data_IF_140918593773
#
_entry.id   IF_140918593773
#
_cell.length_a   1.000
_cell.length_b   1.000
_cell.length_c   1.000
_cell.angle_alpha   90.00
_cell.angle_beta   90.00
_cell.angle_gamma   90.00
#
_symmetry.space_group_name_H-M   'P 1'
#
loop_
_entity.id
_entity.type
_entity.pdbx_description
1 polymer ?
#
# COMPACT_ATOMS: atom_id res chain seq x y z
N UNK A 1 -10.77 2.07 33.76
CA UNK A 1 -10.12 2.91 34.15
C UNK A 1 -8.45 3.70 33.87
N UNK A 2 -8.62 4.72 34.08
CA UNK A 2 -7.52 5.97 33.79
C UNK A 2 -6.12 5.74 34.22
N UNK A 3 -5.12 4.83 33.17
CA UNK A 3 -3.53 4.83 33.77
C UNK A 3 -3.10 5.68 33.88
N UNK A 4 -2.87 6.25 35.18
CA UNK A 4 -1.90 7.65 35.26
C UNK A 4 -0.42 7.29 34.45
N UNK A 5 -0.03 8.01 34.47
CA UNK A 5 1.39 7.99 33.49
C UNK A 5 2.42 7.53 34.80
N UNK A 6 2.38 8.25 36.03
CA UNK A 6 3.11 7.84 36.90
C UNK A 6 3.10 6.57 37.74
N UNK A 7 2.70 5.63 37.22
CA UNK A 7 2.15 4.30 37.09
C UNK A 7 2.22 3.26 36.42
N UNK A 8 3.03 3.73 35.01
CA UNK A 8 3.28 2.96 33.57
C UNK A 8 4.94 2.58 33.93
N UNK A 9 5.26 0.94 33.78
CA UNK A 9 6.59 1.31 34.25
C UNK A 9 7.14 1.72 33.18
N UNK A 10 8.59 2.00 33.21
CA UNK A 10 9.41 2.71 32.35
C UNK A 10 9.76 2.35 30.83
N UNK A 11 9.59 1.01 31.30
CA UNK A 11 9.61 -0.08 29.30
C UNK A 11 8.07 -0.33 28.35
N UNK A 12 7.39 0.57 28.87
CA UNK A 12 5.96 1.08 28.15
C UNK A 12 6.16 1.36 26.44
N UNK A 13 7.30 2.80 26.44
CA UNK A 13 7.97 3.40 25.47
C UNK A 13 9.10 3.78 25.42
N UNK A 14 8.71 3.36 23.82
CA UNK A 14 10.26 3.31 23.38
C UNK A 14 11.70 4.30 23.74
N UNK A 15 12.56 3.96 24.03
CA UNK A 15 13.87 4.96 24.59
C UNK A 15 14.21 5.89 23.38
N UNK A 16 13.60 5.29 21.75
CA UNK A 16 14.54 5.66 20.94
C UNK A 16 12.80 7.44 20.53
N UNK A 17 13.74 8.56 19.89
CA UNK A 17 12.56 9.45 19.33
C UNK A 17 12.26 9.52 18.58
N UNK A 18 12.22 8.23 18.05
CA UNK A 18 11.45 7.62 16.42
C UNK A 18 10.98 6.38 16.28
N UNK A 19 10.01 6.30 16.29
CA UNK A 19 8.94 5.29 15.59
C UNK A 19 8.86 5.14 13.93
N UNK A 20 9.63 3.75 13.70
CA UNK A 20 9.19 3.65 12.22
C UNK A 20 8.58 2.46 11.89
N UNK A 21 7.15 3.14 10.94
CA UNK A 21 6.01 2.40 10.83
C UNK A 21 6.41 1.55 9.40
N UNK A 22 6.41 -0.02 9.22
CA UNK A 22 6.06 -0.63 7.93
C UNK A 22 4.65 -0.10 7.21
N UNK A 23 4.04 0.21 6.29
CA UNK A 23 3.16 0.18 5.10
C UNK A 23 3.56 -0.75 4.51
N UNK A 24 2.14 -1.71 4.59
CA UNK A 24 1.83 -3.00 3.88
C UNK A 24 0.26 -2.23 2.97
N UNK A 25 -0.13 -3.17 1.81
CA UNK A 25 -1.08 -2.84 1.20
C UNK A 25 -2.50 -3.23 2.13
N UNK A 26 -2.17 -4.38 2.81
CA UNK A 26 -3.47 -4.46 3.93
C UNK A 26 -3.30 -4.10 5.61
N UNK A 27 -2.25 -3.77 5.70
CA UNK A 27 -1.56 -4.22 6.75
C UNK A 27 -0.32 -2.72 7.58
N UNK A 28 -0.36 -2.10 8.40
CA UNK A 28 0.53 -1.61 9.09
C UNK A 28 1.60 -2.40 10.01
N UNK A 29 2.66 -2.43 10.20
CA UNK A 29 3.65 -3.29 10.85
C UNK A 29 5.04 -2.02 11.27
N UNK A 30 5.29 -2.37 12.71
CA UNK A 30 6.38 -1.44 13.14
C UNK A 30 7.87 -1.68 13.15
N UNK A 31 8.54 -1.13 12.97
CA UNK A 31 9.70 -1.70 12.75
C UNK A 31 10.86 -0.64 14.47
N UNK A 32 10.26 -1.30 15.38
CA UNK A 32 10.65 -0.30 16.50
C UNK A 32 12.38 -1.20 16.94
N UNK A 33 13.70 -0.19 16.82
CA UNK A 33 14.70 -1.06 17.26
C UNK A 33 14.78 -1.23 18.56
N UNK A 34 14.25 -2.31 19.23
CA UNK A 34 14.24 -2.74 20.64
C UNK A 34 13.54 -3.77 20.60
N UNK A 35 13.13 -4.19 22.08
CA UNK A 35 12.44 -5.28 22.24
C UNK A 35 11.50 -4.58 23.01
N UNK A 36 10.62 -3.82 22.55
CA UNK A 36 9.68 -3.06 23.55
C UNK A 36 8.61 -3.38 23.12
N UNK A 37 7.42 -3.76 24.25
CA UNK A 37 6.17 -4.25 24.12
C UNK A 37 5.09 -4.04 22.86
N UNK A 38 4.73 -4.21 22.20
CA UNK A 38 4.01 -4.52 21.33
C UNK A 38 3.32 -2.99 20.96
N UNK A 39 3.94 -2.14 20.83
CA UNK A 39 3.61 -1.14 19.94
C UNK A 39 2.29 -0.86 19.16
N UNK A 40 2.00 -1.64 18.77
CA UNK A 40 0.74 -2.48 18.11
C UNK A 40 -0.46 -1.65 19.28
N UNK A 41 -0.58 -1.87 20.35
CA UNK A 41 -1.55 -1.09 21.15
C UNK A 41 -1.24 0.17 21.13
N UNK A 42 -0.18 0.48 21.30
CA UNK A 42 -0.17 2.21 20.93
C UNK A 42 -1.16 3.24 20.14
N UNK A 43 -1.17 2.58 18.78
CA UNK A 43 -1.47 3.00 17.78
C UNK A 43 -3.16 2.96 17.91
N UNK A 44 -3.52 2.09 18.08
CA UNK A 44 -5.01 1.42 18.08
C UNK A 44 -5.86 2.77 19.88
N UNK A 45 -5.23 2.73 20.87
CA UNK A 45 -4.97 3.94 21.31
C UNK A 45 -6.53 4.27 21.69
N UNK A 46 -7.27 2.99 21.64
CA UNK A 46 -9.07 3.42 22.50
C UNK A 46 -8.93 3.00 23.85
N UNK A 47 -7.60 2.26 24.35
CA UNK A 47 -7.32 2.09 26.29
C UNK A 47 -6.18 2.91 27.26
N UNK A 48 -5.32 3.58 26.08
CA UNK A 48 -4.86 4.53 26.66
C UNK A 48 -5.49 5.82 27.41
N UNK A 49 -5.06 6.17 28.71
CA UNK A 49 -5.12 7.14 29.39
C UNK A 49 -4.94 8.48 28.25
N UNK A 50 -5.94 9.81 28.11
CA UNK A 50 -5.81 10.73 27.60
C UNK A 50 -3.99 11.53 28.02
N UNK A 51 -3.77 11.24 29.19
CA UNK A 51 -1.85 11.36 29.36
C UNK A 51 -1.21 11.15 28.55
N UNK A 52 -1.17 9.67 28.55
CA UNK A 52 -0.52 9.04 28.00
C UNK A 52 -0.28 8.69 25.93
N UNK A 53 -1.78 9.11 25.64
CA UNK A 53 -1.97 9.48 24.08
C UNK A 53 -1.21 10.77 24.13
N UNK A 54 -1.14 11.69 24.68
CA UNK A 54 -0.93 13.10 24.73
C UNK A 54 0.47 12.65 24.28
N UNK A 55 1.35 12.22 25.33
CA UNK A 55 2.99 12.14 25.93
C UNK A 55 3.40 11.43 24.05
N UNK A 56 2.51 10.28 24.05
CA UNK A 56 3.35 9.68 22.76
C UNK A 56 3.06 10.40 21.35
N UNK A 57 1.60 11.02 21.28
CA UNK A 57 2.07 11.17 19.97
C UNK A 57 2.41 13.59 19.78
N UNK A 58 2.96 13.75 20.96
CA UNK A 58 3.78 14.84 21.09
C UNK A 58 5.79 14.59 21.12
N UNK A 59 6.04 13.69 21.68
CA UNK A 59 6.94 12.72 21.80
C UNK A 59 7.75 12.39 20.50
N UNK A 60 7.70 11.77 20.07
CA UNK A 60 7.70 11.15 18.74
C UNK A 60 7.95 11.72 17.11
N UNK A 61 8.82 10.96 16.71
CA UNK A 61 9.29 11.68 15.43
C UNK A 61 8.49 9.90 14.42
N UNK A 62 7.41 10.19 13.94
CA UNK A 62 6.64 8.66 13.45
C UNK A 62 7.39 8.39 12.04
N UNK A 63 7.83 7.84 11.21
CA UNK A 63 8.40 7.49 9.96
C UNK A 63 7.65 6.14 9.53
N UNK A 64 6.64 6.60 8.31
CA UNK A 64 5.77 5.64 7.93
C UNK A 64 6.96 4.98 6.65
N UNK A 65 7.49 4.26 6.57
CA UNK A 65 7.97 3.66 5.59
C UNK A 65 7.21 2.39 4.75
N UNK A 66 7.41 2.31 2.98
CA UNK A 66 6.96 1.46 2.31
C UNK A 66 7.24 2.03 0.60
N UNK A 67 5.98 0.97 -0.09
CA UNK A 67 5.73 1.54 -1.09
C UNK A 67 5.45 2.90 -1.44
N UNK A 68 5.25 3.42 -2.45
CA UNK A 68 4.28 4.68 -2.71
C UNK A 68 2.59 5.09 -2.27
N UNK A 69 2.40 3.70 -2.92
CA UNK A 69 0.86 3.42 -2.51
C UNK A 69 0.57 3.17 -1.48
N UNK A 70 1.21 2.39 -0.37
CA UNK A 70 1.01 1.86 1.06
C UNK A 70 1.19 3.23 1.84
N UNK A 71 2.54 3.90 2.13
CA UNK A 71 2.48 4.90 2.45
C UNK A 71 1.39 6.13 2.46
N UNK A 72 0.90 6.15 1.02
CA UNK A 72 0.25 7.27 0.58
C UNK A 72 -1.49 6.93 1.54
N UNK A 73 -1.30 5.81 1.58
CA UNK A 73 -2.67 5.00 1.99
C UNK A 73 -2.85 5.26 3.48
N UNK A 74 -1.53 4.78 4.18
CA UNK A 74 -1.50 4.45 5.54
C UNK A 74 -1.32 6.53 6.32
N UNK A 75 -0.48 7.17 6.00
CA UNK A 75 -0.41 8.74 6.24
C UNK A 75 -2.07 9.44 6.50
N UNK A 76 -2.87 8.93 5.59
CA UNK A 76 -3.68 9.62 5.68
C UNK A 76 -4.57 9.62 7.15
N UNK A 77 -4.67 8.09 7.56
CA UNK A 77 -5.33 7.57 8.71
C UNK A 77 -4.55 8.16 9.91
N UNK A 78 -3.11 7.69 9.58
CA UNK A 78 -2.58 8.46 10.79
C UNK A 78 -2.50 9.74 10.74
N UNK A 79 -1.97 10.89 10.28
CA UNK A 79 -2.46 11.99 10.35
C UNK A 79 -3.94 12.51 11.09
N UNK A 80 -4.72 11.75 10.80
CA UNK A 80 -5.92 12.35 11.21
C UNK A 80 -6.26 12.22 12.90
N UNK A 81 -4.92 10.85 13.22
CA UNK A 81 -5.05 10.89 14.73
C UNK A 81 -3.93 11.72 15.39
N UNK A 82 -3.13 12.03 14.66
CA UNK A 82 -2.02 13.20 15.23
C UNK A 82 -2.83 14.30 15.09
N UNK A 83 -3.57 14.52 14.13
CA UNK A 83 -4.41 16.31 14.29
C UNK A 83 -5.12 15.93 15.32
N UNK A 84 -5.76 14.65 16.16
CA UNK A 84 -6.31 14.91 17.00
C UNK A 84 -6.24 14.84 18.26
N UNK A 85 -5.30 14.12 18.57
CA UNK A 85 -4.33 14.19 19.80
C UNK A 85 -2.94 14.79 20.21
N UNK A 86 -2.23 15.70 19.16
CA UNK A 86 -1.34 16.27 19.09
C UNK A 86 -1.52 17.45 19.93
N UNK A 87 -1.08 17.98 20.84
CA UNK A 87 -0.86 19.57 21.12
C UNK A 87 -0.85 20.96 20.21
N UNK A 88 0.71 20.24 19.26
CA UNK A 88 1.39 20.95 18.61
C UNK A 88 0.59 21.04 16.90
N UNK A 89 0.92 21.89 16.27
CA UNK A 89 1.03 21.65 14.80
C UNK A 89 1.40 20.59 14.10
N UNK A 90 1.10 19.87 13.64
CA UNK A 90 1.60 18.61 12.89
C UNK A 90 2.33 19.04 11.39
N UNK A 91 2.86 18.35 11.52
CA UNK A 91 3.75 18.63 10.22
C UNK A 91 4.28 17.60 9.94
N UNK A 92 4.15 17.19 8.63
CA UNK A 92 4.46 16.30 7.76
C UNK A 92 5.82 16.49 6.68
N UNK A 93 6.64 15.67 6.20
CA UNK A 93 7.50 15.55 5.19
C UNK A 93 7.73 14.24 4.58
N UNK A 94 7.70 14.12 2.89
CA UNK A 94 7.62 13.36 1.95
C UNK A 94 9.09 12.82 1.89
N UNK A 95 9.16 11.87 1.72
CA UNK A 95 10.99 11.64 0.90
C UNK A 95 11.04 10.43 0.31
N UNK A 96 11.55 10.24 -0.64
CA UNK A 96 11.75 9.73 -2.18
C UNK A 96 13.16 8.86 -1.77
N UNK A 97 12.91 7.93 -2.01
CA UNK A 97 14.64 6.95 -2.60
C UNK A 97 14.64 7.60 -4.15
N UNK A 98 14.66 8.28 -4.99
CA UNK A 98 14.32 8.81 -6.33
C UNK A 98 13.38 8.72 -7.26
N UNK A 99 13.11 9.82 -8.55
CA UNK A 99 12.05 9.69 -9.20
C UNK A 99 11.30 8.02 -9.70
N UNK A 100 12.42 7.43 -9.93
CA UNK A 100 11.75 5.99 -10.23
C UNK A 100 11.87 5.05 -8.90
N UNK A 101 12.09 5.37 -7.79
CA UNK A 101 11.79 4.24 -6.30
C UNK A 101 10.47 4.04 -6.70
N UNK A 102 10.30 2.51 -6.17
CA UNK A 102 9.10 2.05 -5.88
C UNK A 102 8.23 2.82 -4.24
N UNK A 103 9.59 3.00 -3.65
CA UNK A 103 9.67 2.89 -1.84
C UNK A 103 9.51 4.54 -1.37
N UNK A 104 8.96 5.07 -0.90
CA UNK A 104 8.80 6.63 0.28
C UNK A 104 9.39 5.82 1.47
N UNK A 105 9.51 7.24 2.40
CA UNK A 105 9.05 7.53 3.25
C UNK A 105 8.25 9.10 4.13
N UNK A 106 6.88 8.67 4.77
CA UNK A 106 6.52 9.66 5.52
C UNK A 106 7.03 10.09 6.64
N UNK A 107 7.43 11.09 7.00
CA UNK A 107 7.73 11.10 8.41
C UNK A 107 6.77 12.54 8.82
N UNK A 108 6.20 12.03 10.22
CA UNK A 108 5.11 12.82 10.62
C UNK A 108 5.62 13.45 12.49
N UNK A 109 5.48 14.65 12.56
CA UNK A 109 5.53 14.79 14.34
C UNK A 109 4.20 16.12 14.49
N UNK A 110 4.24 16.16 16.04
CA UNK A 110 4.06 17.70 16.63
C UNK A 110 4.91 18.32 16.51
N UNK A 111 4.51 19.73 16.38
CA UNK A 111 5.38 20.83 16.78
C UNK A 111 7.01 20.88 16.07
N UNK A 112 8.02 21.82 16.48
CA UNK A 112 9.47 21.71 15.77
C UNK A 112 10.50 20.70 16.43
N UNK A 113 10.44 20.32 17.66
CA UNK A 113 11.35 20.48 17.94
C UNK A 113 12.16 18.55 17.99
N UNK A 114 11.68 17.92 16.93
CA UNK A 114 12.19 17.10 16.45
C UNK A 114 12.53 17.71 14.62
N UNK A 115 12.70 18.41 14.66
CA UNK A 115 13.00 18.87 12.99
C UNK A 115 14.29 18.54 12.99
N UNK A 116 15.15 19.03 13.64
CA UNK A 116 16.66 18.40 13.82
C UNK A 116 16.67 17.04 13.77
N UNK A 117 16.21 16.34 14.34
CA UNK A 117 16.58 14.82 14.02
C UNK A 117 16.06 14.34 12.62
N UNK A 118 15.28 15.04 11.95
CA UNK A 118 15.10 14.99 10.39
C UNK A 118 16.12 15.69 9.73
N UNK A 119 16.53 16.46 9.74
CA UNK A 119 17.35 17.55 9.00
C UNK A 119 18.69 16.90 9.30
N UNK A 120 19.45 16.24 10.13
CA UNK A 120 20.51 15.55 10.09
C UNK A 120 20.53 14.08 9.53
N UNK A 121 19.24 13.63 8.88
CA UNK A 121 19.46 12.64 8.19
C UNK A 121 19.60 12.66 6.62
N UNK A 122 19.49 13.21 6.37
CA UNK A 122 19.72 13.68 4.55
C UNK A 122 19.00 12.78 3.69
N UNK A 123 18.04 12.14 4.19
CA UNK A 123 17.34 11.07 4.07
C UNK A 123 16.31 11.52 2.17
N UNK A 124 16.82 10.13 1.65
CA UNK A 124 16.33 11.01 0.06
C UNK A 124 16.16 11.95 -0.35
N UNK A 125 15.04 12.18 -1.38
CA UNK A 125 14.71 13.53 -2.01
C UNK A 125 13.45 14.16 -1.20
N UNK A 126 13.63 15.34 -1.01
CA UNK A 126 12.38 16.02 -0.36
C UNK A 126 11.40 16.14 -1.08
N UNK A 127 10.38 15.81 -1.43
CA UNK A 127 9.37 16.06 -1.83
C UNK A 127 7.94 16.60 -1.24
N UNK A 128 7.12 17.21 -2.06
CA UNK A 128 5.63 17.20 -1.32
C UNK A 128 4.78 16.03 -1.27
N UNK A 129 3.59 15.94 -0.65
CA UNK A 129 2.98 14.54 -0.56
C UNK A 129 1.95 15.15 -2.12
N UNK A 130 1.86 15.83 -2.32
CA UNK A 130 1.14 16.37 -3.96
C UNK A 130 1.54 15.63 -5.18
N UNK A 131 3.42 15.86 -5.19
CA UNK A 131 3.72 15.55 -6.07
C UNK A 131 4.19 13.54 -6.03
N UNK A 132 3.78 13.24 -4.82
CA UNK A 132 3.99 11.42 -4.43
C UNK A 132 2.57 10.96 -5.29
N UNK A 133 1.70 11.81 -4.81
CA UNK A 133 -0.16 11.63 -5.31
C UNK A 133 0.02 11.74 -6.67
N UNK A 134 0.87 12.90 -7.19
CA UNK A 134 0.70 12.59 -8.89
C UNK A 134 1.63 11.63 -9.54
N UNK A 135 3.02 11.44 -9.11
CA UNK A 135 3.57 10.63 -9.31
C UNK A 135 2.97 8.77 -9.63
N UNK A 136 2.09 8.59 -8.61
CA UNK A 136 1.65 7.82 -8.17
C UNK A 136 0.35 7.58 -9.33
N UNK A 137 -0.43 8.76 -9.78
CA UNK A 137 -1.48 8.53 -10.48
C UNK A 137 -1.28 7.90 -12.08
N UNK A 138 -0.07 8.99 -12.38
CA UNK A 138 0.43 8.27 -13.89
C UNK A 138 1.07 7.03 -13.94
N UNK A 139 1.61 6.15 -13.13
CA UNK A 139 2.00 4.95 -12.97
C UNK A 139 0.30 3.84 -12.90
N UNK A 140 -0.73 4.68 -12.31
CA UNK A 140 -1.77 3.83 -12.27
C UNK A 140 -2.56 3.54 -13.42
N UNK A 141 -2.32 4.43 -14.74
CA UNK A 141 -2.96 4.98 -15.85
C UNK A 141 -2.25 4.03 -16.60
N UNK A 142 -0.97 3.10 -16.69
CA UNK A 142 -0.17 2.63 -18.07
C UNK A 142 -0.56 0.84 -17.83
N UNK A 143 -1.51 -0.10 -16.90
CA UNK A 143 -1.73 -0.98 -17.31
C UNK A 143 -3.24 -1.60 -18.03
N UNK A 144 -3.75 -0.16 -18.71
CA UNK A 144 -5.17 -0.82 -19.46
C UNK A 144 -4.62 -0.74 -20.76
N UNK A 145 -3.71 -1.30 -21.43
CA UNK A 145 -2.78 -1.64 -22.77
C UNK A 145 -2.67 -2.90 -22.57
N UNK A 146 -2.39 -3.77 -21.52
CA UNK A 146 -1.78 -5.27 -21.15
C UNK A 146 -3.33 -5.74 -21.34
N UNK A 147 -4.87 -5.40 -20.54
CA UNK A 147 -5.69 -5.49 -20.54
C UNK A 147 -6.78 -6.13 -21.73
N UNK A 148 -6.45 -4.95 -22.66
CA UNK A 148 -7.11 -4.97 -24.08
C UNK A 148 -6.49 -6.01 -25.19
N UNK A 149 -5.07 -5.91 -24.75
CA UNK A 149 -4.41 -6.87 -25.45
C UNK A 149 -4.82 -8.58 -25.31
N UNK A 150 -5.03 -8.89 -23.91
CA UNK A 150 -5.90 -10.35 -23.93
C UNK A 150 -7.19 -10.39 -23.98
N UNK A 151 -8.35 -9.06 -24.04
CA UNK A 151 -9.15 -9.16 -24.94
C UNK A 151 -9.64 -9.95 -26.42
N UNK A 152 -8.50 -9.59 -26.90
CA UNK A 152 -8.09 -9.50 -28.51
C UNK A 152 -7.71 -10.84 -28.90
N UNK A 153 -6.90 -11.24 -27.94
CA UNK A 153 -6.35 -12.93 -27.93
C UNK A 153 -7.01 -13.73 -28.26
N UNK A 154 -8.25 -13.77 -26.85
CA UNK A 154 -9.50 -14.66 -26.66
C UNK A 154 -10.54 -14.45 -27.74
N UNK A 155 -10.56 -13.14 -28.08
CA UNK A 155 -11.73 -13.15 -29.40
C UNK A 155 -11.02 -13.95 -30.44
N UNK A 156 -9.99 -13.47 -31.18
CA UNK A 156 -9.48 -14.29 -32.01
C UNK A 156 -9.54 -15.88 -32.02
N UNK A 157 -9.47 -16.19 -30.99
CA UNK A 157 -9.05 -17.85 -31.01
C UNK A 157 -10.29 -18.27 -30.88
N UNK A 158 -11.45 -17.96 -30.29
CA UNK A 158 -12.60 -17.74 -30.27
C UNK A 158 -13.15 -17.88 -31.85
N UNK A 159 -12.97 -17.05 -32.18
CA UNK A 159 -13.34 -17.10 -34.17
C UNK A 159 -12.64 -17.99 -35.20
N UNK A 160 -11.02 -18.28 -34.85
CA UNK A 160 -10.76 -19.15 -35.10
C UNK A 160 -11.46 -20.95 -35.03
N UNK A 161 -11.48 -20.90 -34.04
CA UNK A 161 -12.03 -22.00 -33.06
C UNK A 161 -13.58 -22.37 -34.18
N UNK A 162 -14.53 -21.19 -34.32
CA UNK A 162 -16.20 -21.34 -35.00
C UNK A 162 -15.39 -21.58 -36.10
N UNK A 163 -14.86 -20.78 -36.54
CA UNK A 163 -14.28 -20.93 -38.15
C UNK A 163 -14.09 -22.80 -39.03
N UNK A 164 -13.20 -23.39 -37.88
CA UNK A 164 -12.78 -24.55 -37.78
C UNK A 164 -13.95 -25.42 -37.49
N UNK A 165 -14.93 -24.98 -36.69
CA UNK A 165 -16.43 -26.24 -36.56
C UNK A 165 -17.01 -25.88 -38.08
N UNK A 166 -16.86 -24.70 -38.16
CA UNK A 166 -18.23 -24.09 -39.23
C UNK A 166 -17.39 -25.27 -40.46
N UNK A 167 -16.16 -25.35 -40.96
CA UNK A 167 -15.24 -26.03 -42.06
C UNK A 167 -15.52 -27.64 -41.72
N UNK A 168 -15.79 -28.32 -40.47
CA UNK A 168 -15.61 -29.64 -40.46
C UNK A 168 -16.60 -29.96 -40.25
N UNK A 169 -18.25 -29.29 -39.47
CA UNK A 169 -19.43 -29.59 -39.39
C UNK A 169 -20.14 -30.06 -40.84
N UNK A 170 -19.62 -29.46 -42.30
CA UNK A 170 -20.59 -30.08 -43.26
C UNK A 170 -19.92 -31.25 -44.00
N UNK A 171 -18.78 -31.45 -43.52
CA UNK A 171 -18.23 -32.68 -43.71
C UNK A 171 -18.15 -34.05 -43.42
N UNK A 172 -19.06 -33.47 -41.85
CA UNK A 172 -19.84 -35.23 -41.56
C UNK A 172 -21.05 -35.52 -41.73
N UNK A 173 -21.71 -34.17 -42.45
CA UNK A 173 -23.05 -34.55 -42.82
C UNK A 173 -23.26 -35.07 -44.45
N UNK A 174 -21.76 -35.57 -44.91
CA UNK A 174 -22.19 -35.58 -46.56
C UNK A 174 -21.33 -37.31 -46.53
N UNK A 175 -22.11 -38.38 -45.46
CA UNK A 175 -22.14 -40.03 -45.90
C UNK A 175 -22.81 -40.15 -47.46
N UNK A 176 -21.60 -40.65 -48.25
CA UNK A 176 -21.94 -41.61 -49.57
C UNK A 176 -22.76 -42.88 -49.23
N UNK A 177 -23.56 -42.58 -48.49
CA UNK A 177 -24.67 -44.25 -49.03
C UNK A 177 -25.14 -43.97 -50.41
N UNK A 178 -24.41 -44.18 -51.34
CA UNK A 178 -24.40 -44.92 -52.59
C UNK A 178 -23.47 -46.33 -51.98
N UNK A 179 -23.97 -47.45 -52.18
CA UNK A 179 -23.68 -48.51 -51.82
C UNK A 179 -24.21 -48.94 -53.62
N UNK A 180 -23.51 -48.84 -54.56
CA UNK A 180 -23.95 -49.39 -56.03
C UNK A 180 -24.26 -50.80 -55.77
N UNK A 181 -25.92 -51.12 -56.12
CA UNK A 181 -26.23 -52.53 -56.37
C UNK A 181 -26.40 -52.41 -58.03
N UNK A 182 -25.50 -53.11 -58.75
CA UNK A 182 -25.34 -53.39 -59.89
C UNK A 182 -24.49 -54.78 -59.53
N UNK A 183 -25.36 -55.62 -60.19
CA UNK A 183 -24.55 -57.25 -60.97
C UNK A 183 -24.52 -57.77 -59.92
N UNK A 184 -25.37 -59.14 -60.02
CA UNK A 184 -25.52 -60.16 -59.96
C UNK A 184 -26.64 -61.14 -59.89
N UNK A 185 -26.13 -61.64 -61.64
CA UNK A 185 -27.42 -62.86 -62.42
C UNK A 185 -29.12 -62.25 -62.65
#
# INVERSE_FOLDING_TARGET
>A
MAVNLLSLPYDLFPPHEQIYIQAFEDRLRFISPGDGLALQLFLVCKDLSTEARAYLYNSYLFNVVGTKKDCLKAYKSFETILHRHARHPVRINAFSNGQHSATMCISMQAGDAKMDVLNRRRRGEARTIREMELEQSHQIEEPVSAIFSHINIVAAFCAMFIAMLALVLPRLGQSPLQLVLHERY
#
